data_IF_294464478410
#
_entry.id   IF_294464478410
#
_cell.length_a   1.000
_cell.length_b   1.000
_cell.length_c   1.000
_cell.angle_alpha   90.00
_cell.angle_beta   90.00
_cell.angle_gamma   90.00
#
_symmetry.space_group_name_H-M   'P 1'
#
loop_
_entity.id
_entity.type
_entity.pdbx_description
1 polymer ?
#
# COMPACT_ATOMS: atom_id res chain seq x y z
N UNK A 1 -28.77 -8.84 27.55
CA UNK A 1 -29.13 -7.25 28.78
C UNK A 1 -28.57 -6.12 28.63
N UNK A 2 -29.90 -5.86 28.58
CA UNK A 2 -30.30 -4.36 27.94
C UNK A 2 -32.13 -4.15 28.67
N UNK A 3 -32.20 -3.68 29.48
CA UNK A 3 -33.95 -3.15 29.16
C UNK A 3 -33.78 -2.17 28.07
N UNK A 4 -34.87 -2.48 26.93
CA UNK A 4 -34.81 -1.93 25.46
C UNK A 4 -36.10 -1.71 25.75
N UNK A 5 -36.91 -0.46 27.11
CA UNK A 5 -38.23 -0.65 27.18
C UNK A 5 -38.83 0.58 26.25
N UNK A 6 -37.67 1.39 25.48
CA UNK A 6 -38.18 2.90 25.12
C UNK A 6 -38.09 1.95 23.06
N UNK A 7 -37.35 2.95 22.75
CA UNK A 7 -36.81 2.93 21.17
C UNK A 7 -37.10 1.64 20.72
N UNK A 8 -36.83 0.55 21.35
CA UNK A 8 -37.27 -0.67 20.79
C UNK A 8 -38.62 -1.16 20.34
N UNK A 9 -39.72 -1.40 21.74
CA UNK A 9 -40.94 -1.11 21.68
C UNK A 9 -41.56 0.09 20.69
N UNK A 10 -40.85 1.15 20.64
CA UNK A 10 -41.52 1.79 19.77
C UNK A 10 -41.45 2.04 18.40
N UNK A 11 -39.90 1.27 18.07
CA UNK A 11 -39.20 1.25 16.69
C UNK A 11 -38.80 -0.31 16.94
N UNK A 12 -40.34 -1.44 16.61
CA UNK A 12 -39.02 -2.82 16.51
C UNK A 12 -38.92 -3.59 15.22
N UNK A 13 -39.06 -2.45 14.12
CA UNK A 13 -38.73 -2.42 12.75
C UNK A 13 -36.53 -2.46 12.44
N UNK A 14 -36.39 -1.14 13.43
CA UNK A 14 -34.95 -0.58 13.59
C UNK A 14 -34.25 -2.36 14.20
N UNK A 15 -35.04 -3.22 14.88
CA UNK A 15 -34.03 -3.81 16.17
C UNK A 15 -33.18 -5.01 14.95
N UNK A 16 -31.83 -5.02 15.47
CA UNK A 16 -30.82 -5.80 14.58
C UNK A 16 -30.23 -5.55 13.68
N UNK A 17 -30.74 -4.31 13.06
CA UNK A 17 -30.04 -3.81 11.87
C UNK A 17 -28.20 -2.92 11.94
N UNK A 18 -28.19 -2.81 12.96
CA UNK A 18 -26.59 -2.82 13.34
C UNK A 18 -25.74 -3.76 13.30
N UNK A 19 -26.53 -5.45 13.50
CA UNK A 19 -25.32 -6.48 13.77
C UNK A 19 -24.87 -6.86 12.93
N UNK A 20 -25.14 -6.46 11.46
CA UNK A 20 -24.44 -7.24 9.86
C UNK A 20 -23.36 -5.69 9.49
N UNK A 21 -23.35 -4.77 9.98
CA UNK A 21 -22.24 -4.11 9.48
C UNK A 21 -20.80 -4.36 9.96
N UNK A 22 -20.58 -4.50 11.00
CA UNK A 22 -19.24 -5.56 11.00
C UNK A 22 -18.89 -6.35 10.00
N UNK A 23 -19.40 -7.02 9.66
CA UNK A 23 -19.00 -8.01 8.53
C UNK A 23 -18.43 -7.50 6.92
N UNK A 24 -18.70 -6.04 6.61
CA UNK A 24 -18.48 -5.70 5.94
C UNK A 24 -17.24 -4.47 6.36
N UNK A 25 -16.73 -4.11 7.28
CA UNK A 25 -15.83 -3.56 7.66
C UNK A 25 -13.90 -3.87 7.01
N UNK A 26 -14.56 -5.69 7.37
CA UNK A 26 -12.93 -6.18 6.66
C UNK A 26 -12.75 -6.23 5.45
N UNK A 27 -13.99 -6.40 4.73
CA UNK A 27 -14.23 -6.13 3.02
C UNK A 27 -13.46 -4.87 2.71
N UNK A 28 -14.40 -4.04 3.22
CA UNK A 28 -14.25 -2.62 2.39
C UNK A 28 -12.54 -1.76 2.90
N UNK A 29 -11.63 -2.21 4.17
CA UNK A 29 -10.65 -2.47 4.48
C UNK A 29 -9.82 -3.12 3.36
N UNK A 30 -10.16 -4.32 2.97
CA UNK A 30 -9.09 -5.15 2.01
C UNK A 30 -9.13 -3.87 0.63
N UNK A 31 -10.22 -3.97 0.09
CA UNK A 31 -10.82 -3.43 -1.57
C UNK A 31 -9.84 -2.07 -0.98
N UNK A 32 -10.28 -1.35 -0.07
CA UNK A 32 -9.49 -0.13 0.05
C UNK A 32 -7.66 -0.05 -0.32
N UNK A 33 -7.43 -1.48 0.46
CA UNK A 33 -5.58 -1.47 0.42
C UNK A 33 -5.70 -1.81 -0.99
N UNK A 34 -6.68 -2.75 -1.86
CA UNK A 34 -6.29 -2.90 -2.78
C UNK A 34 -5.99 -1.92 -3.70
N UNK A 35 -7.36 -1.30 -3.97
CA UNK A 35 -7.32 0.23 -4.70
C UNK A 35 -6.04 0.41 -4.71
N UNK A 36 -5.56 1.31 -3.58
CA UNK A 36 -4.47 2.19 -3.28
C UNK A 36 -2.70 1.25 -3.82
N UNK A 37 -3.03 0.28 -3.76
CA UNK A 37 -1.87 -1.05 -3.89
C UNK A 37 -2.07 -1.51 -5.43
N UNK A 38 -2.94 -0.89 -6.41
CA UNK A 38 -2.90 -1.51 -7.73
C UNK A 38 -2.85 -0.24 -8.62
N UNK A 39 -1.68 -0.65 -9.74
CA UNK A 39 -1.28 0.67 -10.45
C UNK A 39 -1.98 1.15 -11.31
N UNK A 40 -3.42 -0.12 -11.72
CA UNK A 40 -4.50 1.05 -12.09
C UNK A 40 -5.80 1.66 -11.29
N UNK A 41 -5.77 1.31 -9.98
CA UNK A 41 -6.51 2.23 -9.01
C UNK A 41 -7.57 2.38 -9.48
N UNK A 42 -8.46 1.30 -9.91
CA UNK A 42 -9.67 0.91 -10.58
C UNK A 42 -10.27 -0.17 -9.79
N UNK A 43 -12.04 0.12 -9.06
CA UNK A 43 -12.36 -1.35 -8.54
C UNK A 43 -13.08 -2.51 -9.61
N UNK A 44 -12.55 -3.46 -9.20
CA UNK A 44 -12.77 -4.79 -9.90
C UNK A 44 -14.35 -4.63 -9.23
N UNK A 45 -15.30 -5.56 -10.64
CA UNK A 45 -16.72 -5.73 -10.10
C UNK A 45 -16.27 -7.25 -9.43
N UNK A 46 -15.19 -8.23 -9.56
CA UNK A 46 -14.94 -8.82 -8.32
C UNK A 46 -14.58 -8.57 -7.14
N UNK A 47 -14.75 -7.31 -6.86
CA UNK A 47 -14.87 -6.80 -5.00
C UNK A 47 -16.16 -7.01 -4.17
N UNK A 48 -16.99 -7.38 -5.30
CA UNK A 48 -18.82 -7.07 -5.10
C UNK A 48 -18.93 -8.94 -3.81
N UNK A 49 -17.89 -9.78 -4.22
CA UNK A 49 -18.14 -11.38 -3.78
C UNK A 49 -17.60 -11.15 -2.07
N UNK A 50 -16.73 -10.05 -1.68
CA UNK A 50 -16.42 -9.64 -0.11
C UNK A 50 -17.95 -9.69 -0.05
N UNK A 51 -18.75 -9.06 -0.39
CA UNK A 51 -20.15 -8.53 -0.02
C UNK A 51 -20.84 -9.98 0.72
N UNK A 52 -20.86 -10.83 0.17
CA UNK A 52 -21.51 -12.06 -0.44
C UNK A 52 -22.35 -12.60 1.43
N UNK A 53 -21.45 -12.49 2.03
CA UNK A 53 -21.55 -12.89 3.41
C UNK A 53 -22.73 -11.92 4.33
N UNK A 54 -22.03 -11.07 3.89
CA UNK A 54 -23.18 -9.20 4.67
C UNK A 54 -24.80 -9.89 3.87
N UNK A 55 -24.65 -9.82 2.79
CA UNK A 55 -26.07 -9.96 1.75
C UNK A 55 -26.81 -11.44 1.91
N UNK A 56 -26.01 -12.28 2.56
CA UNK A 56 -26.75 -13.49 2.86
C UNK A 56 -27.50 -13.45 4.17
N UNK A 57 -26.81 -12.36 4.92
CA UNK A 57 -27.12 -12.45 6.50
C UNK A 57 -28.00 -11.60 6.72
N UNK A 58 -28.18 -10.54 5.48
CA UNK A 58 -29.44 -9.82 5.11
C UNK A 58 -30.30 -10.46 4.90
N UNK A 59 -30.22 -11.14 4.16
CA UNK A 59 -31.51 -11.92 3.14
C UNK A 59 -32.03 -13.24 4.50
N UNK A 60 -31.29 -13.74 5.46
CA UNK A 60 -31.41 -14.82 6.20
C UNK A 60 -32.46 -13.69 7.21
N UNK A 61 -32.06 -12.77 7.69
CA UNK A 61 -32.39 -11.99 8.66
C UNK A 61 -33.81 -11.40 8.00
N UNK A 62 -33.61 -10.92 6.84
CA UNK A 62 -34.77 -10.54 6.42
C UNK A 62 -36.16 -11.34 6.63
N UNK A 63 -35.60 -12.67 6.49
CA UNK A 63 -36.92 -14.03 5.69
C UNK A 63 -37.09 -14.11 7.39
N UNK A 64 -36.08 -14.09 8.10
CA UNK A 64 -36.43 -14.77 9.38
C UNK A 64 -37.20 -13.88 10.48
N UNK A 65 -36.37 -12.23 10.17
CA UNK A 65 -37.21 -11.55 11.20
C UNK A 65 -37.88 -10.34 10.98
N UNK A 66 -37.22 -9.90 9.42
CA UNK A 66 -37.54 -8.21 9.14
C UNK A 66 -38.99 -8.48 8.58
N UNK A 67 -39.80 -9.62 7.93
CA UNK A 67 -41.12 -9.85 7.47
C UNK A 67 -42.00 -10.26 8.58
N UNK A 68 -41.68 -10.19 9.85
CA UNK A 68 -42.40 -10.22 10.92
C UNK A 68 -43.49 -9.39 11.02
N UNK A 69 -44.50 -9.53 11.89
CA UNK A 69 -45.45 -8.27 12.36
C UNK A 69 -44.57 -7.57 13.61
N UNK A 70 -44.95 -6.47 13.78
CA UNK A 70 -44.10 -5.67 15.20
C UNK A 70 -44.18 -6.48 16.14
N UNK A 71 -45.71 -6.92 16.45
CA UNK A 71 -45.83 -7.94 17.95
C UNK A 71 -45.08 -9.05 18.13
N UNK A 72 -45.03 -10.00 16.77
CA UNK A 72 -44.24 -11.14 16.68
C UNK A 72 -42.76 -10.96 16.99
N UNK A 73 -41.92 -9.79 16.77
CA UNK A 73 -40.81 -9.59 16.13
C UNK A 73 -40.12 -9.34 17.96
N UNK A 74 -40.99 -8.87 18.57
CA UNK A 74 -40.84 -8.81 19.80
C UNK A 74 -40.78 -10.13 20.73
N UNK A 75 -41.63 -11.15 20.45
CA UNK A 75 -41.90 -12.54 20.78
C UNK A 75 -40.63 -12.83 20.43
N UNK A 76 -40.40 -13.28 19.05
CA UNK A 76 -38.98 -13.76 18.18
C UNK A 76 -37.86 -13.42 19.14
N UNK A 77 -37.97 -12.22 19.38
CA UNK A 77 -36.37 -11.76 20.42
C UNK A 77 -36.12 -12.67 21.51
N UNK A 78 -37.11 -12.67 21.95
CA UNK A 78 -37.29 -13.32 23.30
C UNK A 78 -37.21 -14.65 23.15
N UNK A 79 -37.22 -15.74 22.21
CA UNK A 79 -36.96 -16.81 21.99
C UNK A 79 -35.61 -16.74 21.66
N UNK A 80 -35.47 -16.37 20.64
CA UNK A 80 -33.97 -16.50 20.00
C UNK A 80 -33.01 -16.07 21.19
N UNK A 81 -33.29 -15.72 22.49
CA UNK A 81 -32.95 -15.27 23.36
C UNK A 81 -32.81 -16.70 24.22
N UNK A 82 -33.25 -17.57 24.61
CA UNK A 82 -33.80 -18.67 25.08
C UNK A 82 -32.73 -19.65 24.27
N UNK A 83 -33.09 -19.98 22.98
CA UNK A 83 -32.80 -21.17 22.10
C UNK A 83 -32.84 -20.22 20.52
N UNK A 84 -31.43 -19.83 19.81
CA UNK A 84 -30.90 -19.75 19.03
C UNK A 84 -30.63 -20.74 17.73
N UNK A 85 -31.55 -20.54 16.36
CA UNK A 85 -31.09 -21.39 15.49
C UNK A 85 -29.91 -21.82 15.27
N UNK A 86 -29.17 -22.69 14.81
CA UNK A 86 -27.96 -23.06 14.79
C UNK A 86 -27.06 -22.01 13.48
N UNK A 87 -28.20 -21.73 12.78
CA UNK A 87 -27.46 -20.48 11.47
C UNK A 87 -27.26 -19.16 12.21
N UNK A 88 -27.30 -19.08 13.18
CA UNK A 88 -26.83 -17.94 13.60
C UNK A 88 -25.29 -17.94 14.61
N UNK A 89 -25.39 -19.11 14.99
CA UNK A 89 -23.69 -19.55 15.29
C UNK A 89 -23.06 -19.45 14.10
N UNK A 90 -23.39 -19.92 12.86
CA UNK A 90 -22.61 -19.75 11.87
C UNK A 90 -22.08 -18.69 11.66
N UNK A 91 -23.23 -17.54 10.87
CA UNK A 91 -23.31 -16.00 10.29
C UNK A 91 -22.34 -15.28 11.81
N UNK A 92 -22.31 -15.76 12.86
CA UNK A 92 -21.83 -15.02 13.89
C UNK A 92 -20.44 -15.36 13.99
N UNK A 93 -19.87 -17.08 14.10
CA UNK A 93 -18.78 -17.65 13.34
C UNK A 93 -18.21 -17.14 11.95
N UNK A 94 -19.40 -17.14 10.92
CA UNK A 94 -18.39 -16.42 10.00
C UNK A 94 -18.01 -14.53 10.10
N UNK A 95 -19.03 -13.53 11.13
CA UNK A 95 -18.37 -11.93 11.04
C UNK A 95 -17.38 -12.33 11.75
N UNK A 96 -16.78 -13.16 13.21
CA UNK A 96 -15.72 -13.01 13.36
C UNK A 96 -14.63 -13.49 13.08
N UNK A 97 -14.40 -14.45 12.18
CA UNK A 97 -13.51 -15.00 11.45
C UNK A 97 -13.14 -14.00 10.21
N UNK A 98 -13.89 -13.85 9.76
CA UNK A 98 -13.94 -12.93 8.62
C UNK A 98 -13.16 -11.62 8.53
N UNK A 99 -13.28 -10.86 9.33
CA UNK A 99 -12.68 -9.82 10.12
C UNK A 99 -10.68 -10.24 9.85
N UNK A 100 -10.79 -10.79 10.83
CA UNK A 100 -9.40 -11.05 11.06
C UNK A 100 -8.46 -11.19 9.56
N UNK A 101 -9.19 -12.29 8.76
CA UNK A 101 -8.64 -12.56 7.55
C UNK A 101 -8.67 -11.39 7.14
N UNK A 102 -9.52 -10.86 6.42
CA UNK A 102 -9.57 -9.46 5.52
C UNK A 102 -7.99 -8.63 5.96
N UNK A 103 -8.00 -8.26 7.36
CA UNK A 103 -6.65 -7.58 7.86
C UNK A 103 -5.66 -8.39 7.04
N UNK A 104 -5.47 -9.83 7.26
CA UNK A 104 -4.34 -10.47 7.32
C UNK A 104 -3.83 -10.30 6.15
N UNK A 105 -4.68 -10.43 4.86
CA UNK A 105 -4.91 -10.30 3.71
C UNK A 105 -4.42 -8.70 3.00
N UNK A 106 -4.94 -7.68 3.96
CA UNK A 106 -4.51 -6.29 3.24
C UNK A 106 -2.90 -6.33 3.98
N UNK A 107 -2.50 -6.94 5.12
CA UNK A 107 -1.09 -6.84 5.08
C UNK A 107 -0.34 -7.27 4.27
N UNK A 108 -0.44 -8.24 3.67
CA UNK A 108 0.17 -9.26 2.97
C UNK A 108 -0.05 -8.49 1.12
N UNK A 109 -1.08 -7.60 0.86
CA UNK A 109 -1.01 -6.76 -0.38
C UNK A 109 -0.31 -5.87 -0.09
N UNK A 110 0.10 -5.16 1.13
CA UNK A 110 0.70 -3.86 1.53
C UNK A 110 2.29 -3.74 1.03
N UNK A 111 2.63 -5.80 2.09
CA UNK A 111 3.50 -5.89 2.12
C UNK A 111 4.25 -6.24 0.48
N UNK A 112 3.56 -6.48 -0.11
CA UNK A 112 4.02 -7.42 -1.88
C UNK A 112 3.93 -5.54 -2.98
N UNK A 113 3.26 -4.79 -2.15
CA UNK A 113 3.38 -3.33 -2.98
C UNK A 113 4.45 -2.83 -2.63
N UNK A 114 5.20 -2.97 -0.94
CA UNK A 114 6.19 -1.94 -0.66
C UNK A 114 7.28 -3.23 -1.49
N UNK A 115 7.33 -3.93 -1.47
CA UNK A 115 8.79 -4.94 -2.53
C UNK A 115 8.67 -4.60 -4.00
N UNK A 116 7.68 -4.56 -4.41
CA UNK A 116 7.61 -3.96 -6.24
C UNK A 116 7.89 -2.60 -5.92
N UNK A 117 7.62 -1.56 -5.41
CA UNK A 117 8.36 -0.07 -5.26
C UNK A 117 9.65 -0.08 -5.27
N UNK A 118 10.84 -0.63 -4.42
CA UNK A 118 11.72 -0.73 -4.30
C UNK A 118 12.02 -1.28 -5.98
N UNK A 119 11.66 -2.48 -6.09
CA UNK A 119 11.98 -3.12 -7.51
C UNK A 119 11.99 -1.94 -8.84
N UNK A 120 11.16 -0.78 -8.92
CA UNK A 120 10.43 0.28 -10.09
C UNK A 120 11.07 1.38 -9.86
N UNK A 121 11.12 1.71 -8.45
CA UNK A 121 11.39 3.57 -8.48
C UNK A 121 12.61 3.61 -7.14
N UNK A 122 13.13 4.27 -7.90
CA UNK A 122 14.26 4.97 -6.99
C UNK A 122 13.86 5.88 -5.75
N UNK A 123 12.89 6.11 -5.37
CA UNK A 123 12.01 7.04 -4.47
C UNK A 123 11.09 5.88 -4.20
N UNK A 124 10.38 6.30 -2.71
CA UNK A 124 9.99 5.52 -2.00
C UNK A 124 8.59 6.47 -1.13
N UNK A 125 8.90 7.89 -1.27
CA UNK A 125 8.42 8.81 0.11
C UNK A 125 7.13 8.73 -0.87
N UNK A 126 5.51 9.16 -0.27
CA UNK A 126 4.67 9.52 -1.09
C UNK A 126 4.16 8.15 -1.74
N UNK A 127 4.69 6.97 -2.04
CA UNK A 127 4.17 5.62 -2.67
C UNK A 127 4.05 4.24 -1.93
N UNK A 128 4.95 4.45 -0.88
CA UNK A 128 5.18 3.46 0.27
C UNK A 128 3.80 2.85 1.07
N UNK A 129 2.92 3.86 1.15
CA UNK A 129 1.81 4.04 1.40
C UNK A 129 1.84 3.24 3.80
N UNK A 130 3.09 4.09 4.38
CA UNK A 130 3.63 2.87 5.68
C UNK A 130 2.75 3.58 6.48
N UNK A 131 1.66 5.12 6.39
CA UNK A 131 0.57 5.08 7.00
C UNK A 131 -0.54 4.36 7.01
N UNK A 132 -0.85 3.70 6.36
CA UNK A 132 -2.35 2.76 5.64
C UNK A 132 -1.25 1.16 6.60
N UNK A 133 0.14 0.84 6.87
CA UNK A 133 0.02 0.29 8.06
C UNK A 133 0.01 -0.14 9.50
N UNK A 134 -0.37 0.95 9.59
CA UNK A 134 -0.56 1.84 11.16
C UNK A 134 -2.26 1.58 11.06
N UNK A 135 -2.71 2.00 9.96
CA UNK A 135 -3.81 1.39 10.14
C UNK A 135 -4.29 0.11 9.97
N UNK A 136 -4.00 -1.21 9.14
CA UNK A 136 -3.79 -1.98 9.81
C UNK A 136 -4.13 -2.53 10.88
N UNK A 137 -2.53 -2.42 11.28
CA UNK A 137 -2.20 -2.63 12.99
C UNK A 137 -3.05 -2.28 14.20
N UNK A 138 -4.06 -0.85 13.88
CA UNK A 138 -4.91 -0.58 14.47
C UNK A 138 -6.33 -1.39 14.32
N UNK A 139 -6.50 -1.91 13.38
CA UNK A 139 -7.72 -2.60 12.73
C UNK A 139 -7.21 -4.12 13.51
N UNK A 140 -6.42 -4.64 13.02
CA UNK A 140 -5.67 -6.05 13.88
C UNK A 140 -5.82 -5.64 15.20
N UNK A 141 -5.70 -4.61 15.67
CA UNK A 141 -5.98 -4.35 17.17
C UNK A 141 -7.53 -4.65 17.95
N UNK A 142 -8.27 -4.22 17.11
CA UNK A 142 -9.65 -3.72 17.42
C UNK A 142 -9.96 -5.89 17.38
N UNK A 143 -9.55 -6.54 16.21
CA UNK A 143 -10.40 -7.90 16.16
C UNK A 143 -9.68 -8.47 17.13
N UNK A 144 -8.29 -8.20 17.56
CA UNK A 144 -7.89 -9.05 18.46
C UNK A 144 -8.77 -9.19 19.55
N UNK A 145 -9.31 -8.12 19.90
CA UNK A 145 -10.16 -7.56 21.51
C UNK A 145 -11.21 -7.99 20.88
N UNK A 146 -11.96 -8.26 19.66
CA UNK A 146 -12.66 -8.75 19.46
C UNK A 146 -12.62 -10.64 19.82
N UNK A 147 -11.56 -11.02 19.47
CA UNK A 147 -11.12 -12.34 19.48
C UNK A 147 -11.05 -13.28 21.34
N UNK A 148 -10.67 -11.80 21.68
CA UNK A 148 -10.46 -12.38 23.01
C UNK A 148 -11.45 -12.12 23.68
N UNK A 149 -11.89 -11.21 23.60
CA UNK A 149 -13.92 -10.75 24.48
C UNK A 149 -14.42 -12.43 23.87
N UNK A 150 -14.17 -12.76 22.85
CA UNK A 150 -15.30 -13.71 22.51
C UNK A 150 -14.40 -15.11 23.23
N UNK A 151 -13.00 -15.27 23.33
CA UNK A 151 -12.47 -16.49 23.79
C UNK A 151 -12.48 -16.16 25.25
N UNK A 152 -13.07 -15.25 25.87
CA UNK A 152 -12.54 -15.28 27.56
C UNK A 152 -13.84 -15.21 27.89
N UNK A 153 -15.24 -15.53 27.39
CA UNK A 153 -16.24 -15.78 27.43
C UNK A 153 -16.82 -17.08 27.72
N UNK A 154 -16.95 -17.44 25.80
CA UNK A 154 -17.29 -18.40 25.59
C UNK A 154 -16.48 -19.78 25.69
N UNK A 155 -14.91 -19.45 26.51
CA UNK A 155 -14.21 -21.14 26.73
C UNK A 155 -13.62 -20.52 28.17
N UNK A 156 -13.51 -19.63 28.46
CA UNK A 156 -12.31 -19.35 29.54
C UNK A 156 -13.73 -18.99 31.25
N UNK A 157 -14.97 -18.69 30.59
CA UNK A 157 -15.76 -17.77 31.50
C UNK A 157 -14.96 -16.72 32.37
N UNK A 158 -14.02 -15.98 32.11
CA UNK A 158 -13.07 -15.11 32.51
C UNK A 158 -13.97 -13.87 32.96
N UNK A 159 -14.50 -13.33 31.81
CA UNK A 159 -14.96 -11.75 31.36
C UNK A 159 -16.26 -12.15 31.29
N UNK A 160 -17.46 -11.56 31.66
CA UNK A 160 -19.01 -11.26 31.34
C UNK A 160 -18.86 -10.51 29.94
N UNK A 161 -19.82 -11.15 29.36
CA UNK A 161 -20.11 -10.69 27.87
C UNK A 161 -20.06 -8.96 27.65
N UNK A 162 -21.00 -8.63 28.96
CA UNK A 162 -20.85 -6.61 28.68
C UNK A 162 -19.53 -6.37 28.80
N UNK A 163 -18.46 -6.91 29.72
CA UNK A 163 -17.61 -6.13 29.35
C UNK A 163 -16.41 -6.50 28.55
N UNK A 164 -16.79 -7.82 27.60
CA UNK A 164 -15.93 -8.08 26.67
C UNK A 164 -16.44 -6.73 25.47
N UNK A 165 -17.70 -6.47 25.61
CA UNK A 165 -18.40 -5.84 24.71
C UNK A 165 -18.28 -3.82 25.04
N UNK A 166 -17.50 -3.84 26.44
CA UNK A 166 -17.06 -2.73 26.36
C UNK A 166 -15.55 -2.11 25.87
N UNK A 167 -14.76 -3.57 26.42
CA UNK A 167 -13.86 -3.57 25.95
C UNK A 167 -13.33 -3.40 23.72
N UNK A 168 -14.38 -3.70 23.63
CA UNK A 168 -14.26 -3.72 22.01
C UNK A 168 -14.73 -2.38 21.79
N UNK A 169 -16.16 -1.79 22.19
CA UNK A 169 -16.16 -0.06 22.16
C UNK A 169 -15.03 1.18 22.32
N UNK A 170 -14.57 0.63 23.30
CA UNK A 170 -13.26 1.06 23.62
C UNK A 170 -11.92 1.11 22.73
N UNK A 171 -12.00 -0.12 22.06
CA UNK A 171 -10.98 -0.34 21.19
C UNK A 171 -11.48 0.27 19.99
N UNK A 172 -12.89 0.86 19.37
CA UNK A 172 -13.06 1.55 17.98
C UNK A 172 -12.76 2.61 18.31
N UNK A 173 -13.05 3.24 19.45
CA UNK A 173 -13.15 4.61 19.67
C UNK A 173 -11.57 5.32 19.66
N UNK A 174 -10.99 4.48 20.34
CA UNK A 174 -9.21 4.24 20.62
C UNK A 174 -8.67 4.46 18.46
N UNK A 175 -9.59 3.69 18.38
CA UNK A 175 -8.64 3.45 16.33
C UNK A 175 -9.58 5.06 15.52
N UNK A 176 -10.85 5.22 16.13
CA UNK A 176 -11.21 6.66 15.52
C UNK A 176 -10.16 7.47 15.94
N UNK A 177 -9.88 7.72 17.38
CA UNK A 177 -8.94 8.79 17.72
C UNK A 177 -7.90 8.97 17.35
N UNK A 178 -7.18 7.48 17.00
CA UNK A 178 -5.97 7.27 16.74
C UNK A 178 -5.90 7.41 14.53
N UNK A 179 -6.87 7.52 14.04
CA UNK A 179 -7.14 7.78 12.73
C UNK A 179 -7.52 8.86 12.46
N UNK A 180 -7.67 9.86 13.62
CA UNK A 180 -7.62 11.40 13.37
C UNK A 180 -6.68 11.87 13.35
N UNK A 181 -5.90 11.70 14.20
CA UNK A 181 -4.73 11.99 14.80
C UNK A 181 -3.29 11.69 13.32
N UNK A 182 -3.42 10.39 13.35
CA UNK A 182 -2.83 9.99 12.16
C UNK A 182 -2.86 10.55 10.52
N UNK A 183 -4.62 10.78 10.23
CA UNK A 183 -4.88 11.44 8.77
C UNK A 183 -4.54 12.99 9.10
N UNK A 184 -4.31 13.72 10.19
CA UNK A 184 -4.30 15.00 10.47
C UNK A 184 -3.26 15.06 9.99
N UNK A 185 -2.01 14.49 10.48
CA UNK A 185 -0.31 14.34 10.15
C UNK A 185 0.02 13.75 8.53
N UNK A 186 -1.28 13.22 7.99
CA UNK A 186 -0.95 13.42 6.41
C UNK A 186 -1.08 14.20 5.72
N UNK A 187 0.09 14.70 5.42
CA UNK A 187 0.64 16.12 4.36
C UNK A 187 -0.64 15.53 2.97
N UNK A 188 -1.31 16.53 3.01
CA UNK A 188 -2.30 16.11 1.54
C UNK A 188 -1.39 15.72 -0.09
N UNK A 189 -1.82 14.76 -0.22
CA UNK A 189 -1.14 14.61 -1.80
C UNK A 189 -1.64 14.72 -2.88
N UNK A 190 -2.68 15.20 -2.98
CA UNK A 190 -3.53 15.94 -3.81
C UNK A 190 -3.36 17.18 -4.20
N UNK A 191 -2.73 18.10 -3.80
CA UNK A 191 -2.26 19.65 -4.62
C UNK A 191 -1.48 19.96 -6.28
N UNK A 192 -0.35 18.63 -6.04
CA UNK A 192 0.13 18.25 -7.53
C UNK A 192 -0.53 17.35 -8.06
N UNK A 193 -0.92 16.33 -8.15
CA UNK A 193 -1.68 15.85 -9.04
C UNK A 193 -2.63 16.68 -10.21
N UNK A 194 -3.24 17.51 -10.10
CA UNK A 194 -4.38 18.08 -10.89
C UNK A 194 -2.89 18.83 -11.61
N UNK A 195 -2.28 19.01 -10.97
CA UNK A 195 -1.07 20.09 -12.41
C UNK A 195 -0.08 19.03 -12.85
N UNK A 196 0.07 17.80 -12.37
CA UNK A 196 0.49 16.61 -12.92
C UNK A 196 -0.09 16.27 -13.78
N UNK A 197 -1.41 15.97 -13.86
CA UNK A 197 -2.32 14.92 -14.64
C UNK A 197 -2.70 15.99 -15.74
N UNK A 198 -2.64 17.49 -15.25
CA UNK A 198 -2.84 18.34 -16.73
C UNK A 198 -1.55 18.34 -17.20
N UNK A 199 -0.09 18.71 -16.76
CA UNK A 199 0.96 18.27 -17.62
C UNK A 199 1.11 17.28 -18.32
N UNK A 200 0.62 16.00 -17.94
CA UNK A 200 0.68 14.62 -18.62
C UNK A 200 -0.29 14.54 -19.83
N UNK A 201 -1.58 15.47 -19.26
CA UNK A 201 -2.19 15.42 -20.44
C UNK A 201 -2.04 15.71 -21.75
N UNK A 202 -1.17 17.22 -21.45
CA UNK A 202 -0.70 18.04 -22.80
C UNK A 202 0.45 16.99 -23.24
N UNK A 203 1.26 16.56 -22.13
CA UNK A 203 2.25 15.97 -22.67
C UNK A 203 2.04 14.58 -24.03
N UNK A 204 0.81 13.55 -23.64
CA UNK A 204 0.24 12.54 -24.18
C UNK A 204 0.29 13.27 -25.27
N UNK A 205 -0.66 14.60 -25.62
CA UNK A 205 -1.09 14.92 -26.58
C UNK A 205 0.01 15.18 -27.70
N UNK A 206 1.17 15.76 -27.28
CA UNK A 206 2.93 15.67 -27.83
C UNK A 206 3.30 14.37 -28.66
N UNK A 207 3.22 13.58 -27.20
CA UNK A 207 3.99 12.19 -27.55
C UNK A 207 3.09 11.35 -28.40
N UNK A 208 2.02 11.38 -28.65
CA UNK A 208 0.75 10.66 -29.51
C UNK A 208 1.20 11.27 -30.70
N UNK A 209 1.53 12.24 -30.85
CA UNK A 209 2.43 12.54 -32.44
C UNK A 209 3.69 12.22 -33.03
N UNK A 210 4.50 12.25 -31.88
CA UNK A 210 5.95 11.66 -32.26
C UNK A 210 6.07 10.13 -32.34
N UNK A 211 4.83 9.31 -31.05
CA UNK A 211 4.56 8.01 -30.90
C UNK A 211 4.08 7.40 -32.62
N UNK A 212 3.68 8.00 -33.18
CA UNK A 212 3.53 7.49 -34.34
C UNK A 212 4.29 7.41 -35.78
N UNK A 213 5.60 8.46 -35.44
CA UNK A 213 6.63 8.15 -36.60
C UNK A 213 8.00 7.45 -35.60
N UNK A 214 7.66 6.93 -34.33
CA UNK A 214 8.63 5.66 -33.81
C UNK A 214 8.17 4.46 -33.83
N UNK A 215 7.20 4.36 -33.93
CA UNK A 215 6.15 2.71 -34.10
C UNK A 215 6.69 2.44 -35.32
N UNK A 216 6.46 3.06 -36.65
CA UNK A 216 7.29 2.98 -38.16
C UNK A 216 9.29 2.49 -38.11
N UNK A 217 9.51 3.29 -36.90
CA UNK A 217 11.28 3.06 -36.54
C UNK A 217 11.13 1.62 -35.79
N UNK A 218 10.49 1.34 -34.72
CA UNK A 218 10.72 0.63 -34.59
C UNK A 218 10.25 -0.93 -34.68
N UNK A 219 9.16 -1.02 -35.86
CA UNK A 219 9.05 -2.28 -36.22
C UNK A 219 10.24 -2.67 -37.51
N UNK A 220 10.80 -1.61 -37.81
CA UNK A 220 12.02 -2.11 -38.73
C UNK A 220 13.49 -2.20 -37.99
N UNK A 221 13.26 -1.78 -36.57
CA UNK A 221 14.54 -2.31 -35.92
C UNK A 221 13.92 -3.31 -35.36
N UNK A 222 12.85 -4.40 -34.92
CA UNK A 222 12.82 -5.49 -34.65
C UNK A 222 12.17 -6.62 -35.51
N UNK A 223 12.39 -6.50 -36.83
CA UNK A 223 13.04 -7.09 -38.21
C UNK A 223 14.46 -7.63 -38.16
N UNK A 224 15.24 -6.59 -37.82
CA UNK A 224 16.29 -6.50 -37.67
C UNK A 224 16.86 -7.47 -36.23
N UNK A 225 16.57 -6.91 -35.48
CA UNK A 225 16.63 -7.64 -34.14
C UNK A 225 16.51 -9.09 -34.07
N UNK A 226 15.71 -9.63 -34.46
CA UNK A 226 15.14 -11.21 -34.86
C UNK A 226 16.27 -11.83 -35.80
N UNK A 227 16.85 -11.17 -36.63
CA UNK A 227 17.51 -11.37 -37.82
C UNK A 227 19.44 -12.20 -36.87
N UNK A 228 19.26 -11.22 -35.71
CA UNK A 228 20.71 -11.29 -34.71
C UNK A 228 20.36 -12.26 -33.49
N UNK A 229 18.95 -12.92 -33.12
CA UNK A 229 18.74 -13.82 -32.50
C UNK A 229 18.81 -15.55 -32.91
N UNK A 230 19.25 -15.67 -34.08
CA UNK A 230 19.89 -16.95 -34.32
C UNK A 230 21.47 -16.84 -34.53
N UNK A 231 22.13 -16.06 -33.43
CA UNK A 231 23.27 -16.41 -33.27
C UNK A 231 23.53 -16.87 -31.54
N UNK A 232 23.79 -17.68 -30.53
CA UNK A 232 23.67 -17.72 -29.20
C UNK A 232 24.96 -17.40 -28.59
N UNK A 233 24.57 -16.07 -28.20
CA UNK A 233 25.91 -16.07 -26.87
C UNK A 233 25.19 -14.76 -25.60
N UNK A 234 24.48 -15.96 -24.88
CA UNK A 234 23.65 -15.88 -23.95
C UNK A 234 24.74 -14.82 -22.62
N UNK A 235 25.92 -14.99 -22.18
CA UNK A 235 26.64 -14.83 -21.75
C UNK A 235 27.38 -13.26 -21.58
N UNK A 236 27.95 -13.37 -23.13
CA UNK A 236 28.32 -11.74 -23.48
C UNK A 236 27.65 -10.86 -23.77
N UNK A 237 26.17 -10.66 -23.80
CA UNK A 237 25.62 -9.69 -24.34
C UNK A 237 25.08 -8.82 -23.06
N UNK A 238 24.89 -9.89 -21.53
CA UNK A 238 24.42 -9.34 -20.68
C UNK A 238 25.88 -8.47 -20.05
N UNK A 239 26.93 -8.76 -20.25
CA UNK A 239 28.18 -7.96 -19.55
C UNK A 239 28.46 -6.97 -20.95
N UNK A 240 27.89 -6.85 -22.39
CA UNK A 240 27.94 -5.63 -23.01
C UNK A 240 27.35 -4.58 -22.08
N UNK A 241 25.78 -4.76 -22.26
CA UNK A 241 24.35 -4.24 -21.05
C UNK A 241 24.91 -3.89 -19.77
N UNK A 242 25.55 -4.77 -19.28
CA UNK A 242 26.04 -4.13 -17.74
C UNK A 242 26.86 -2.95 -18.15
N UNK A 243 28.38 -2.99 -18.70
CA UNK A 243 29.19 -2.26 -19.34
C UNK A 243 29.01 -0.84 -19.52
N UNK A 244 27.62 -0.84 -20.46
CA UNK A 244 27.36 0.47 -20.89
C UNK A 244 26.03 0.92 -20.11
N UNK A 245 25.49 0.43 -18.73
CA UNK A 245 24.80 0.67 -17.88
C UNK A 245 25.52 1.82 -16.87
N UNK A 246 26.85 0.93 -16.69
CA UNK A 246 27.19 1.77 -15.90
C UNK A 246 28.24 2.84 -15.92
N UNK A 247 28.82 2.78 -17.49
CA UNK A 247 29.30 4.10 -18.29
C UNK A 247 28.10 5.01 -18.59
N UNK A 248 26.97 4.73 -18.74
CA UNK A 248 26.02 5.44 -18.95
C UNK A 248 25.55 6.33 -17.42
N UNK A 249 25.63 5.46 -16.09
CA UNK A 249 25.66 6.32 -14.92
C UNK A 249 26.68 7.10 -14.15
N UNK A 250 28.03 6.64 -15.19
CA UNK A 250 28.92 8.26 -14.69
C UNK A 250 29.44 9.07 -15.66
N UNK A 251 28.61 8.90 -17.27
CA UNK A 251 29.02 10.00 -17.91
C UNK A 251 27.51 10.73 -17.57
N UNK A 252 26.82 10.72 -17.93
CA UNK A 252 25.36 11.05 -17.63
C UNK A 252 24.51 11.12 -16.49
N UNK A 253 24.93 10.76 -15.88
CA UNK A 253 24.58 11.01 -14.20
C UNK A 253 23.21 10.68 -13.89
N UNK A 254 21.68 9.96 -14.61
CA UNK A 254 20.89 9.88 -14.58
C UNK A 254 20.53 9.73 -13.02
N UNK A 255 20.75 9.39 -12.19
CA UNK A 255 20.52 9.03 -10.39
C UNK A 255 20.32 10.32 -10.02
N UNK A 256 20.70 11.84 -10.20
CA UNK A 256 20.71 13.24 -10.19
C UNK A 256 19.47 13.85 -10.03
N UNK A 257 18.22 12.69 -10.83
CA UNK A 257 17.22 13.20 -11.32
C UNK A 257 16.15 12.20 -9.90
N UNK A 258 15.45 13.00 -9.44
CA UNK A 258 14.69 12.68 -8.41
C UNK A 258 13.65 11.99 -8.56
N UNK A 259 13.24 11.92 -9.67
CA UNK A 259 11.96 10.46 -9.73
C UNK A 259 12.48 9.58 -10.66
N UNK A 260 13.56 8.96 -11.00
CA UNK A 260 14.14 8.07 -12.16
C UNK A 260 13.50 6.85 -11.76
N UNK A 261 12.85 6.24 -12.71
CA UNK A 261 12.46 4.79 -12.56
C UNK A 261 13.17 3.99 -13.25
N UNK A 262 12.87 2.38 -13.07
CA UNK A 262 13.57 1.75 -13.71
C UNK A 262 13.44 1.70 -15.30
N UNK A 263 11.76 2.23 -15.97
CA UNK A 263 11.49 1.92 -16.55
C UNK A 263 12.02 3.18 -18.04
N UNK A 264 12.01 4.28 -17.49
CA UNK A 264 12.91 5.67 -17.46
C UNK A 264 14.36 5.36 -18.35
N UNK A 265 14.98 4.67 -17.28
CA UNK A 265 16.13 4.29 -17.56
C UNK A 265 16.71 3.02 -18.64
N UNK A 266 15.59 2.58 -18.54
CA UNK A 266 15.63 0.87 -19.80
C UNK A 266 15.29 1.48 -21.02
N UNK A 267 14.50 2.66 -21.19
CA UNK A 267 13.96 3.19 -22.14
C UNK A 267 15.38 4.52 -22.65
N UNK A 268 15.76 4.60 -21.73
CA UNK A 268 17.33 5.38 -22.33
C UNK A 268 18.08 4.67 -22.59
N UNK A 269 18.70 3.36 -21.83
CA UNK A 269 19.31 2.15 -22.25
C UNK A 269 19.42 1.82 -24.02
N UNK A 270 17.34 1.79 -24.48
CA UNK A 270 16.92 0.87 -25.70
C UNK A 270 17.57 -0.82 -25.09
N UNK A 271 16.81 -1.08 -23.57
CA UNK A 271 16.87 -2.52 -23.62
C UNK A 271 15.30 -2.48 -22.68
N UNK A 272 15.15 -3.86 -22.74
CA UNK A 272 14.21 -3.97 -21.68
C UNK A 272 13.57 -4.00 -20.66
N UNK A 273 12.83 -3.16 -19.87
CA UNK A 273 12.69 -3.06 -18.49
C UNK A 273 12.60 -3.85 -17.46
N UNK A 274 12.46 -5.53 -18.17
CA UNK A 274 12.79 -6.93 -17.27
C UNK A 274 13.68 -7.23 -17.76
N UNK A 275 14.72 -6.94 -18.40
CA UNK A 275 16.13 -7.39 -19.05
C UNK A 275 17.23 -6.54 -17.73
N UNK A 276 17.06 -5.45 -17.45
CA UNK A 276 17.52 -4.24 -17.08
C UNK A 276 17.42 -4.67 -15.58
N UNK A 277 16.16 -5.20 -15.02
CA UNK A 277 15.84 -5.21 -13.42
C UNK A 277 16.80 -6.51 -13.44
N UNK A 278 16.91 -7.62 -14.84
CA UNK A 278 17.62 -8.37 -14.37
C UNK A 278 19.15 -8.80 -14.34
N UNK A 279 19.76 -7.63 -15.42
CA UNK A 279 21.12 -7.20 -15.04
C UNK A 279 21.22 -7.05 -13.54
N UNK A 280 20.76 -5.56 -13.71
CA UNK A 280 20.62 -5.14 -11.67
C UNK A 280 20.69 -6.15 -10.66
N UNK A 281 19.87 -7.29 -10.48
CA UNK A 281 19.65 -7.96 -9.65
C UNK A 281 20.55 -9.29 -9.58
N UNK A 282 20.93 -9.71 -10.85
CA UNK A 282 21.76 -10.77 -10.96
C UNK A 282 23.36 -10.34 -11.10
N UNK A 283 23.59 -9.47 -12.26
CA UNK A 283 24.83 -9.07 -12.12
C UNK A 283 25.62 -8.02 -10.80
N UNK A 284 24.49 -7.38 -9.98
CA UNK A 284 25.40 -6.44 -9.48
C UNK A 284 24.64 -6.86 -8.11
N UNK A 285 23.51 -7.77 -7.52
CA UNK A 285 22.77 -8.63 -6.49
C UNK A 285 22.45 -7.05 -5.66
N UNK A 286 21.80 -6.10 -6.11
CA UNK A 286 20.94 -5.28 -6.07
C UNK A 286 19.65 -4.80 -6.62
N UNK A 287 18.46 -4.29 -5.55
CA UNK A 287 17.15 -4.02 -6.53
C UNK A 287 17.60 -2.63 -7.16
N UNK A 288 16.76 -2.30 -8.37
CA UNK A 288 17.04 -0.57 -8.47
C UNK A 288 17.04 0.46 -7.30
N UNK A 289 16.32 0.45 -6.42
CA UNK A 289 16.26 1.50 -5.30
C UNK A 289 17.89 1.70 -4.55
N UNK A 290 18.30 0.92 -4.31
CA UNK A 290 19.69 0.40 -3.82
C UNK A 290 21.21 0.80 -4.62
N UNK A 291 20.57 0.72 -6.00
CA UNK A 291 21.43 0.59 -6.86
C UNK A 291 21.31 1.95 -7.26
N UNK A 292 20.75 2.92 -7.49
CA UNK A 292 20.53 4.39 -7.46
C UNK A 292 21.34 4.71 -6.42
N UNK A 293 20.83 4.89 -5.04
CA UNK A 293 20.74 4.96 -4.37
C UNK A 293 21.94 5.20 -3.96
N UNK A 294 22.87 4.08 -4.01
CA UNK A 294 24.18 3.93 -4.00
C UNK A 294 25.08 5.10 -4.54
N UNK A 295 25.06 5.66 -6.11
CA UNK A 295 25.56 6.81 -6.85
C UNK A 295 25.50 7.84 -5.91
N UNK A 296 23.77 7.96 -6.04
CA UNK A 296 23.33 9.47 -5.13
C UNK A 296 24.45 9.90 -4.00
N UNK A 297 24.14 8.78 -3.14
CA UNK A 297 25.32 9.03 -1.35
C UNK A 297 26.38 8.90 -1.96
N UNK A 298 27.33 8.57 -3.03
CA UNK A 298 28.77 8.42 -3.58
C UNK A 298 28.72 10.02 -4.12
N UNK A 299 28.23 10.57 -5.32
CA UNK A 299 27.90 11.76 -5.47
C UNK A 299 27.52 12.81 -4.29
N UNK A 300 27.00 12.51 -3.42
CA UNK A 300 27.19 13.53 -1.89
C UNK A 300 28.26 13.82 -1.82
N UNK A 301 28.93 12.33 -1.26
CA UNK A 301 30.26 12.30 -0.74
C UNK A 301 31.33 13.13 -1.50
N UNK A 302 31.26 13.08 -2.92
CA UNK A 302 31.94 13.50 -3.75
C UNK A 302 31.84 15.34 -3.81
N UNK A 303 30.77 15.64 -4.09
CA UNK A 303 29.87 17.54 -3.93
C UNK A 303 30.30 17.68 -2.81
N UNK A 304 30.48 17.19 -1.50
CA UNK A 304 31.09 17.90 -0.28
C UNK A 304 32.46 18.42 -0.05
N UNK A 305 33.10 17.82 -1.22
CA UNK A 305 34.74 18.41 -1.79
C UNK A 305 34.89 18.75 -2.36
N UNK A 306 33.82 19.64 -3.21
CA UNK A 306 34.06 20.29 -4.12
C UNK A 306 33.88 21.68 -3.91
N UNK A 307 34.87 22.72 -4.19
CA UNK A 307 34.28 24.10 -3.76
C UNK A 307 33.12 24.75 -4.50
N UNK A 308 32.96 24.48 -5.40
CA UNK A 308 31.36 24.54 -5.76
C UNK A 308 29.90 24.38 -4.54
N UNK A 309 30.11 23.84 -4.19
CA UNK A 309 29.18 23.07 -3.10
C UNK A 309 29.08 23.55 -1.58
N UNK A 310 30.74 24.40 -1.26
CA UNK A 310 30.92 25.31 0.00
C UNK A 310 29.93 26.07 0.85
N UNK A 311 28.93 26.29 -0.02
CA UNK A 311 27.95 27.35 0.26
C UNK A 311 26.34 26.58 0.04
N UNK A 312 26.37 25.56 -0.16
CA UNK A 312 25.23 24.75 -0.20
C UNK A 312 24.98 24.37 1.21
N UNK A 313 23.87 24.38 1.78
CA UNK A 313 23.67 23.53 3.10
C UNK A 313 23.77 21.85 2.79
N UNK A 314 23.90 20.62 3.50
CA UNK A 314 24.12 19.56 2.97
C UNK A 314 22.96 18.97 2.76
N UNK A 315 21.78 19.71 3.22
CA UNK A 315 20.24 19.12 2.49
C UNK A 315 19.81 20.02 1.11
N UNK A 316 20.52 20.52 0.61
CA UNK A 316 21.07 21.57 -0.81
C UNK A 316 21.43 20.44 -1.94
N UNK A 317 22.81 20.00 -1.38
CA UNK A 317 23.71 18.87 -2.07
C UNK A 317 22.96 17.75 -1.79
N UNK A 318 22.15 17.23 -1.20
CA UNK A 318 21.27 15.96 -1.26
C UNK A 318 20.65 15.96 -2.66
N UNK A 319 19.70 17.42 -2.77
CA UNK A 319 18.77 17.79 -3.68
C UNK A 319 19.05 17.78 -4.96
N UNK A 320 20.26 18.29 -5.39
CA UNK A 320 20.97 18.20 -6.21
C UNK A 320 21.42 16.41 -6.72
N UNK A 321 21.56 16.09 -5.80
CA UNK A 321 22.08 14.59 -5.83
C UNK A 321 20.70 14.00 -6.20
N UNK A 322 20.05 14.30 -6.12
CA UNK A 322 18.63 13.62 -6.73
C UNK A 322 17.48 12.98 -5.53
N UNK A 323 18.01 13.24 -4.14
CA UNK A 323 16.69 12.93 -3.19
C UNK A 323 16.17 13.60 -3.23
N UNK A 324 14.73 13.35 -2.83
CA UNK A 324 13.63 13.57 -3.03
C UNK A 324 12.99 14.54 -1.66
N UNK A 325 13.79 14.13 -0.62
CA UNK A 325 13.46 14.79 0.77
C UNK A 325 14.39 14.45 1.88
N UNK A 326 14.26 15.15 3.24
CA UNK A 326 15.54 14.85 4.18
C UNK A 326 15.40 13.75 4.65
N UNK A 327 14.04 12.97 4.65
CA UNK A 327 14.06 11.69 5.58
C UNK A 327 14.87 10.57 4.67
N UNK A 328 14.21 10.92 3.64
CA UNK A 328 14.81 9.53 2.48
C UNK A 328 16.45 9.70 2.31
N UNK A 329 17.01 11.03 2.50
CA UNK A 329 18.20 11.55 2.85
C UNK A 329 18.92 10.72 3.98
N UNK A 330 18.16 10.96 4.94
CA UNK A 330 19.00 10.45 6.26
C UNK A 330 18.93 9.21 6.45
N UNK A 331 17.61 8.72 5.64
CA UNK A 331 17.80 7.15 6.22
C UNK A 331 19.24 6.44 5.15
N UNK A 332 18.76 6.99 4.01
CA UNK A 332 19.38 6.06 2.85
C UNK A 332 21.56 6.21 3.17
N UNK A 333 21.48 7.80 3.77
CA UNK A 333 22.76 8.02 3.79
C UNK A 333 23.66 7.21 5.15
N UNK A 334 22.83 7.11 6.08
CA UNK A 334 23.11 6.33 7.32
C UNK A 334 22.84 4.96 7.11
N UNK A 335 22.15 4.03 6.71
CA UNK A 335 22.18 3.08 5.46
C UNK A 335 23.23 2.81 5.34
N UNK A 336 23.80 3.59 4.34
CA UNK A 336 24.81 3.38 3.32
C UNK A 336 26.40 3.46 3.90
N UNK A 337 26.30 4.56 4.74
CA UNK A 337 27.95 5.19 5.50
C UNK A 337 27.87 4.64 6.45
N UNK A 338 26.69 4.02 7.41
CA UNK A 338 27.02 3.76 9.18
C UNK A 338 26.88 5.47 9.88
N UNK A 339 26.52 6.16 9.28
CA UNK A 339 27.25 7.50 9.64
C UNK A 339 25.66 8.48 9.36
N UNK A 340 25.13 9.77 10.30
CA UNK A 340 24.37 10.04 9.87
C UNK A 340 24.76 11.50 8.97
N UNK A 341 24.41 11.81 8.11
CA UNK A 341 24.68 12.92 7.40
C UNK A 341 25.25 13.66 7.93
N UNK A 342 24.94 14.28 8.89
CA UNK A 342 26.24 15.67 9.92
C UNK A 342 27.25 14.92 10.83
N UNK A 343 26.78 13.74 11.28
CA UNK A 343 28.63 13.25 11.48
C UNK A 343 29.09 12.99 10.36
N UNK A 344 28.95 12.65 9.04
CA UNK A 344 29.87 12.77 8.04
C UNK A 344 30.50 14.05 7.46
N UNK A 345 29.49 14.87 7.60
CA UNK A 345 29.98 16.65 7.10
C UNK A 345 31.20 16.75 7.98
N UNK A 346 31.19 16.82 9.49
CA UNK A 346 32.11 16.75 10.51
C UNK A 346 33.04 16.19 10.06
N UNK A 347 33.07 14.87 9.93
CA UNK A 347 34.46 14.01 9.74
C UNK A 347 34.94 14.55 8.44
N UNK A 348 34.63 15.37 7.34
CA UNK A 348 35.33 15.78 5.99
C UNK A 348 35.82 17.54 6.10
N UNK A 349 34.99 18.40 6.91
CA UNK A 349 35.17 19.82 7.28
C UNK A 349 36.43 19.77 8.40
N UNK A 350 36.53 18.45 9.32
CA UNK A 350 38.10 18.37 9.89
C UNK A 350 39.13 18.02 9.13
#
# INVERSE_FOLDING_TARGET
MYKRQGIALQHPHLLGVAEFFPQLQGAFLYIYVSILTNENGRFRRSYLFYALPFVFSMVYATIDFYLLGAAEKLNYYLEIAESAPPVYAVLFSLNIYLGPIFVILSFLLLHKHKRNIVDKFSYSEKINLDWLRYVLIGFGFVWAVVLFSELSENIFGIIPAEIGNYLIFISVVMLVFFLGFFGFKQSVIYTNVSIESARAAIEKHAEAEQAKEVEIKVESFREQAERYKRSGLDQSEGEIHLKRLVEYMVTEKPYTESRLSLKDLAERLKISTNYLSQIINENLQKNFFDFINEYRVDEVKRSLREERYKHYSLLGVAYECGFNSKSSFNSIFKKKTGLTPSEFQKSVSA
#
